data_IF_395213659581
#
_entry.id   IF_395213659581
#
_cell.length_a   1.000
_cell.length_b   1.000
_cell.length_c   1.000
_cell.angle_alpha   90.00
_cell.angle_beta   90.00
_cell.angle_gamma   90.00
#
_symmetry.space_group_name_H-M   'P 1'
#
loop_
_entity.id
_entity.type
_entity.pdbx_description
1 polymer ?
#
# COMPACT_ATOMS: atom_id res chain seq x y z
N UNK A 1 -29.86 12.90 -3.15
CA UNK A 1 -28.20 12.74 -3.17
C UNK A 1 -27.57 11.50 -2.39
N UNK A 2 -28.05 10.70 -2.27
CA UNK A 2 -27.71 9.50 -1.01
C UNK A 2 -26.22 9.08 -1.50
N UNK A 3 -25.58 9.57 -0.34
CA UNK A 3 -24.12 8.89 -0.18
C UNK A 3 -24.42 7.51 0.51
N UNK A 4 -25.25 6.24 -0.14
CA UNK A 4 -25.43 4.78 0.55
C UNK A 4 -24.31 4.43 -0.09
N UNK A 5 -22.91 4.14 -0.01
CA UNK A 5 -22.40 3.44 -0.56
C UNK A 5 -22.70 1.85 -0.93
N UNK A 6 -23.29 1.44 -2.06
CA UNK A 6 -23.76 0.78 -2.69
C UNK A 6 -23.57 -0.74 -2.16
N UNK A 7 -24.14 -1.67 -0.98
CA UNK A 7 -23.82 -2.56 -0.55
C UNK A 7 -23.26 -3.61 -1.24
N UNK A 8 -23.51 -3.89 -2.59
CA UNK A 8 -22.87 -4.60 -3.79
C UNK A 8 -21.39 -4.77 -4.21
N UNK A 9 -21.30 -3.09 -3.63
CA UNK A 9 -19.43 -2.58 -3.72
C UNK A 9 -18.68 -3.29 -2.92
N UNK A 10 -19.12 -2.94 -1.35
CA UNK A 10 -18.92 -4.13 0.01
C UNK A 10 -19.03 -5.38 -0.44
N UNK A 11 -20.17 -6.09 -0.28
CA UNK A 11 -20.01 -7.25 -1.28
C UNK A 11 -18.75 -7.96 -2.23
N UNK A 12 -18.56 -7.53 -3.10
CA UNK A 12 -17.85 -7.44 -4.07
C UNK A 12 -16.52 -7.60 -3.64
N UNK A 13 -15.80 -6.26 -2.82
CA UNK A 13 -14.73 -6.01 -2.31
C UNK A 13 -14.41 -7.49 -1.30
N UNK A 14 -15.36 -7.58 -0.74
CA UNK A 14 -15.38 -9.13 0.43
C UNK A 14 -15.13 -10.08 -0.16
N UNK A 15 -15.91 -10.17 -1.23
CA UNK A 15 -15.60 -11.58 -2.00
C UNK A 15 -14.76 -11.34 -2.89
N UNK A 16 -13.77 -10.67 -3.71
CA UNK A 16 -12.85 -10.80 -4.28
C UNK A 16 -11.88 -10.68 -3.12
N UNK A 17 -11.55 -9.92 -2.06
CA UNK A 17 -10.97 -10.38 -0.71
C UNK A 17 -10.60 -12.11 -0.31
N UNK A 18 -12.13 -12.59 -0.22
CA UNK A 18 -11.89 -13.87 0.53
C UNK A 18 -12.04 -14.76 -0.39
N UNK A 19 -12.14 -14.90 -1.70
CA UNK A 19 -12.24 -15.74 -2.61
C UNK A 19 -10.48 -15.88 -3.30
N UNK A 20 -9.95 -14.47 -2.61
CA UNK A 20 -8.03 -14.32 -3.03
C UNK A 20 -7.39 -14.89 -1.54
N UNK A 21 -7.72 -14.74 -0.33
CA UNK A 21 -7.31 -15.73 0.87
C UNK A 21 -7.65 -17.03 0.30
N UNK A 22 -8.64 -17.43 0.47
CA UNK A 22 -8.66 -18.61 -0.05
C UNK A 22 -7.62 -19.24 -1.32
N UNK A 23 -7.51 -18.72 -2.65
CA UNK A 23 -6.24 -18.78 -3.28
C UNK A 23 -5.16 -19.41 -3.52
N UNK A 24 -4.82 -18.14 -2.27
CA UNK A 24 -3.64 -18.06 -1.58
C UNK A 24 -3.12 -19.35 -0.64
N UNK A 25 -4.39 -19.46 0.10
CA UNK A 25 -4.00 -20.42 1.33
C UNK A 25 -3.37 -22.16 0.11
N UNK A 26 -4.53 -22.02 -0.54
CA UNK A 26 -4.43 -23.36 -1.74
C UNK A 26 -2.93 -23.78 -2.05
N UNK A 27 -2.43 -22.26 -2.29
CA UNK A 27 -0.93 -22.08 -3.28
C UNK A 27 0.31 -22.08 -2.84
N UNK A 28 0.46 -21.79 -1.22
CA UNK A 28 1.22 -22.08 -0.63
C UNK A 28 1.82 -23.16 -0.18
N UNK A 29 1.28 -23.97 -0.60
CA UNK A 29 1.37 -25.75 -0.34
C UNK A 29 2.27 -26.36 -1.35
N UNK A 30 2.55 -25.53 -2.89
CA UNK A 30 3.17 -25.92 -3.51
C UNK A 30 4.42 -24.99 -4.24
N UNK A 31 5.66 -25.21 -3.86
CA UNK A 31 6.59 -24.63 -4.16
C UNK A 31 7.32 -24.56 -5.11
N UNK A 32 6.38 -25.10 -6.57
CA UNK A 32 7.13 -25.33 -7.44
C UNK A 32 6.30 -25.08 -8.55
N UNK A 33 5.62 -23.38 -8.95
CA UNK A 33 5.21 -23.21 -10.03
C UNK A 33 5.59 -21.64 -10.41
N UNK A 34 5.54 -21.59 -11.76
CA UNK A 34 6.15 -20.72 -12.79
C UNK A 34 6.49 -19.52 -12.55
N UNK A 35 7.20 -18.98 -12.75
CA UNK A 35 7.46 -17.16 -12.74
C UNK A 35 6.23 -16.46 -13.11
N UNK A 36 5.87 -16.89 -14.68
CA UNK A 36 4.45 -16.67 -14.35
C UNK A 36 3.41 -16.06 -13.17
N UNK A 37 3.32 -17.31 -12.26
CA UNK A 37 2.15 -17.52 -11.39
C UNK A 37 2.28 -16.19 -10.46
N UNK A 38 3.90 -16.65 -10.03
CA UNK A 38 3.71 -15.69 -8.78
C UNK A 38 3.99 -14.70 -9.38
N UNK A 39 3.67 -13.96 -10.66
CA UNK A 39 3.92 -12.39 -10.99
C UNK A 39 2.41 -12.01 -10.46
N UNK A 40 1.82 -13.23 -11.41
CA UNK A 40 0.13 -13.17 -11.51
C UNK A 40 -0.36 -12.56 -10.08
N UNK A 41 -0.14 -13.91 -9.02
CA UNK A 41 -0.71 -13.60 -7.74
C UNK A 41 0.05 -12.48 -6.86
N UNK A 42 0.75 -11.88 -7.14
CA UNK A 42 1.36 -10.87 -6.34
C UNK A 42 0.68 -9.18 -6.96
N UNK A 43 0.76 -9.16 -8.50
CA UNK A 43 0.50 -7.99 -9.07
C UNK A 43 -1.43 -8.16 -8.49
N UNK A 44 -1.60 -8.98 -8.86
CA UNK A 44 -3.71 -8.93 -8.99
C UNK A 44 -4.15 -8.39 -8.09
N UNK A 45 -3.82 -8.66 -6.51
CA UNK A 45 -4.27 -7.57 -5.91
C UNK A 45 -4.24 -5.93 -6.09
N UNK A 46 -2.91 -5.84 -6.23
CA UNK A 46 -2.48 -4.29 -7.12
C UNK A 46 -3.83 -3.91 -8.16
N UNK A 47 -4.21 -4.55 -9.06
CA UNK A 47 -5.18 -4.74 -9.69
C UNK A 47 -6.41 -4.74 -9.67
N UNK A 48 -6.95 -5.62 -8.53
CA UNK A 48 -7.92 -5.32 -7.84
C UNK A 48 -8.40 -4.37 -7.70
N UNK A 49 -7.75 -3.34 -6.61
CA UNK A 49 -7.69 -2.36 -5.91
C UNK A 49 -7.81 -1.17 -7.16
N UNK A 50 -7.15 -1.45 -8.11
CA UNK A 50 -7.09 -0.45 -9.18
C UNK A 50 -9.00 -0.51 -10.18
N UNK A 51 -9.32 -1.84 -10.21
CA UNK A 51 -10.78 -1.71 -10.47
C UNK A 51 -11.52 -1.48 -9.62
N UNK A 52 -11.54 -1.41 -7.90
CA UNK A 52 -12.18 -0.64 -7.14
C UNK A 52 -11.81 0.86 -7.22
N UNK A 53 -11.18 1.08 -7.22
CA UNK A 53 -10.64 2.38 -7.37
C UNK A 53 -11.20 3.79 -8.68
N UNK A 54 -11.42 2.49 -9.54
CA UNK A 54 -12.30 2.95 -10.80
C UNK A 54 -13.57 3.17 -11.14
N UNK A 55 -14.12 2.06 -9.70
CA UNK A 55 -15.52 1.77 -9.74
C UNK A 55 -16.42 2.50 -8.96
N UNK A 56 -15.07 3.52 -8.03
CA UNK A 56 -16.46 4.09 -7.26
C UNK A 56 -15.67 5.67 -7.59
N UNK A 57 -16.92 6.69 -7.74
CA UNK A 57 -17.28 7.92 -8.33
C UNK A 57 -16.55 8.84 -7.06
N UNK A 58 -15.35 9.19 -6.90
CA UNK A 58 -14.80 10.10 -5.89
C UNK A 58 -15.05 11.46 -6.37
N UNK A 59 -15.74 12.06 -5.69
CA UNK A 59 -15.48 13.47 -5.41
C UNK A 59 -14.45 13.90 -4.83
N UNK A 60 -13.62 14.71 -5.83
CA UNK A 60 -12.20 15.08 -5.89
C UNK A 60 -11.13 14.55 -6.57
N UNK A 61 -11.01 15.58 -7.67
CA UNK A 61 -10.37 15.16 -8.96
C UNK A 61 -8.50 14.83 -8.49
N UNK A 62 -8.51 15.74 -7.55
CA UNK A 62 -6.95 15.49 -7.15
C UNK A 62 -6.76 14.24 -6.45
N UNK A 63 -7.85 13.62 -5.13
CA UNK A 63 -7.32 13.16 -4.22
C UNK A 63 -7.27 11.61 -4.96
N UNK A 64 -8.60 12.02 -5.70
CA UNK A 64 -8.21 10.69 -6.41
C UNK A 64 -7.33 9.84 -7.66
N UNK A 65 -7.01 11.23 -8.16
CA UNK A 65 -6.04 10.61 -9.15
C UNK A 65 -4.46 10.27 -8.48
N UNK A 66 -4.20 10.86 -6.91
CA UNK A 66 -2.72 10.44 -6.15
C UNK A 66 -3.11 9.27 -5.79
N UNK A 67 -4.70 8.51 -5.80
CA UNK A 67 -4.78 7.39 -5.29
C UNK A 67 -4.38 6.31 -6.39
N UNK A 68 -4.67 7.09 -7.57
CA UNK A 68 -4.75 6.09 -8.73
C UNK A 68 -3.23 5.63 -9.05
N UNK A 69 -2.82 6.89 -8.94
CA UNK A 69 -1.00 6.94 -9.23
C UNK A 69 -0.17 5.91 -8.54
N UNK A 70 -0.68 6.04 -6.56
CA UNK A 70 -0.12 5.18 -6.15
C UNK A 70 -0.17 3.51 -6.28
N UNK A 71 -1.50 3.34 -6.29
CA UNK A 71 -2.23 2.18 -7.06
C UNK A 71 -1.43 1.42 -8.10
N UNK A 72 -1.14 2.32 -9.43
CA UNK A 72 -0.13 1.99 -10.77
C UNK A 72 0.81 0.94 -10.17
N UNK A 73 1.74 2.39 -9.34
CA UNK A 73 3.73 2.31 -9.11
C UNK A 73 3.21 1.13 -8.29
N UNK A 74 2.50 1.10 -7.05
CA UNK A 74 2.18 -0.55 -6.61
C UNK A 74 1.79 -1.75 -7.52
N UNK A 75 1.25 -1.98 -8.24
CA UNK A 75 1.32 -2.58 -9.86
C UNK A 75 2.41 -2.94 -10.12
N UNK A 76 2.92 -2.03 -10.92
CA UNK A 76 4.62 -1.60 -11.32
C UNK A 76 5.39 -2.54 -10.31
N UNK A 77 5.79 -2.14 -9.08
CA UNK A 77 6.64 -2.75 -7.64
C UNK A 77 6.42 -4.01 -7.81
N UNK A 78 5.02 -4.71 -7.42
CA UNK A 78 5.19 -6.22 -7.44
C UNK A 78 5.81 -7.03 -8.85
N UNK A 79 5.22 -6.70 -10.25
CA UNK A 79 5.91 -7.14 -11.31
C UNK A 79 7.22 -6.98 -11.34
N UNK A 80 7.94 -5.20 -11.08
CA UNK A 80 9.30 -5.51 -11.00
C UNK A 80 9.93 -6.42 -9.80
N UNK A 81 9.60 -6.32 -8.68
CA UNK A 81 9.88 -7.27 -7.41
C UNK A 81 10.10 -9.00 -7.79
N UNK A 82 9.10 -9.93 -9.12
CA UNK A 82 9.17 -11.00 -9.33
C UNK A 82 10.29 -11.13 -10.71
N UNK A 83 10.74 -9.59 -11.06
CA UNK A 83 11.64 -9.93 -12.02
C UNK A 83 12.82 -10.71 -11.38
N UNK A 84 13.86 -11.58 -11.86
CA UNK A 84 14.85 -11.92 -11.24
C UNK A 84 15.99 -11.69 -11.59
N UNK A 85 16.47 -10.97 -10.56
CA UNK A 85 17.62 -9.77 -10.64
C UNK A 85 17.12 -8.51 -9.69
N UNK A 86 18.76 -8.42 -9.01
CA UNK A 86 19.33 -7.27 -8.29
C UNK A 86 18.52 -5.84 -8.71
N UNK A 87 18.80 -5.80 -10.05
CA UNK A 87 18.12 -4.48 -11.04
C UNK A 87 16.65 -4.45 -10.77
N UNK A 88 15.80 -5.24 -11.01
CA UNK A 88 14.41 -5.15 -11.47
C UNK A 88 13.57 -5.19 -9.93
N UNK A 89 14.39 -5.64 -8.82
CA UNK A 89 14.18 -5.85 -7.46
C UNK A 89 14.16 -4.08 -6.57
N UNK A 90 15.40 -3.42 -7.07
CA UNK A 90 15.76 -2.57 -6.43
C UNK A 90 14.83 -1.40 -7.07
N UNK A 91 14.44 -1.23 -8.50
CA UNK A 91 13.61 -0.61 -9.17
C UNK A 91 11.95 -0.83 -8.52
N UNK A 92 11.63 -1.98 -8.22
CA UNK A 92 10.07 -2.08 -7.51
C UNK A 92 10.28 -1.83 -6.09
N UNK A 93 11.35 -2.04 -5.43
CA UNK A 93 11.16 -0.90 -4.23
C UNK A 93 11.09 0.28 -4.42
N UNK A 94 11.70 0.67 -5.47
CA UNK A 94 11.47 2.25 -5.95
C UNK A 94 10.38 2.71 -6.17
N UNK A 95 9.82 1.97 -7.16
CA UNK A 95 8.08 2.03 -7.29
C UNK A 95 7.25 1.91 -6.08
N UNK A 96 7.19 0.68 -5.41
CA UNK A 96 6.54 1.21 -3.84
C UNK A 96 6.59 2.06 -2.95
N UNK A 97 8.16 2.70 -2.71
CA UNK A 97 8.26 4.12 -2.22
C UNK A 97 8.00 5.16 -2.55
N UNK A 98 7.57 5.50 -3.93
CA UNK A 98 6.39 6.39 -4.80
C UNK A 98 5.63 6.18 -4.32
N UNK A 99 5.07 4.76 -4.49
CA UNK A 99 3.38 4.65 -4.25
C UNK A 99 3.11 4.94 -3.02
N UNK A 100 3.91 5.13 -2.19
CA UNK A 100 3.63 5.62 -0.58
C UNK A 100 3.45 7.22 -0.23
N UNK A 101 4.40 7.92 -1.13
CA UNK A 101 4.36 8.81 -1.20
C UNK A 101 3.32 9.56 -1.87
N UNK A 102 2.77 9.32 -3.24
CA UNK A 102 1.47 9.16 -4.03
C UNK A 102 0.54 9.31 -2.68
N UNK A 103 0.00 8.13 -2.05
CA UNK A 103 -0.64 8.30 -0.87
C UNK A 103 -0.60 8.88 0.23
N UNK A 104 0.35 9.22 0.52
CA UNK A 104 0.53 10.53 1.55
C UNK A 104 0.17 12.01 1.15
N UNK A 105 0.38 12.02 -0.36
CA UNK A 105 -0.15 13.53 -1.22
C UNK A 105 -1.71 13.94 -0.90
N UNK A 106 -2.18 12.32 -1.40
CA UNK A 106 -3.47 11.98 -1.77
C UNK A 106 -4.27 12.34 0.12
N UNK A 107 -3.62 11.66 1.16
CA UNK A 107 -3.97 12.15 2.25
C UNK A 107 -4.42 13.25 3.10
N UNK A 108 -2.73 13.91 2.82
CA UNK A 108 -2.76 15.46 2.49
C UNK A 108 -3.79 15.92 2.01
N UNK A 109 -4.28 15.72 0.64
CA UNK A 109 -4.66 16.89 -0.13
C UNK A 109 -6.40 16.57 0.59
N UNK A 110 -6.90 15.55 0.91
CA UNK A 110 -8.10 15.76 1.45
C UNK A 110 -8.21 15.82 3.09
N UNK A 111 -6.96 16.62 3.46
CA UNK A 111 -7.38 17.22 4.67
C UNK A 111 -6.96 16.87 5.90
N UNK A 112 -6.49 16.73 6.89
CA UNK A 112 -5.77 15.84 8.16
C UNK A 112 -5.73 17.03 9.21
N UNK A 113 -6.81 16.21 10.38
CA UNK A 113 -6.94 16.74 11.49
C UNK A 113 -5.61 16.26 12.39
N UNK A 114 -5.26 17.38 13.17
CA UNK A 114 -3.54 17.37 13.60
C UNK A 114 -3.87 16.34 14.79
N UNK A 115 -5.08 16.21 15.51
CA UNK A 115 -5.40 15.20 16.92
C UNK A 115 -5.25 14.16 16.14
N UNK A 116 -5.72 13.46 15.40
CA UNK A 116 -5.67 11.99 14.97
C UNK A 116 -4.36 11.70 14.09
N UNK A 117 -3.74 12.87 12.97
CA UNK A 117 -2.49 12.91 12.43
C UNK A 117 -1.07 12.45 13.73
N UNK A 118 -1.49 13.57 14.90
CA UNK A 118 -0.24 12.99 15.94
C UNK A 118 -0.43 12.18 16.58
N UNK A 119 -1.47 11.38 17.53
CA UNK A 119 -1.69 10.62 18.01
C UNK A 119 -1.69 9.18 17.23
N UNK A 120 -2.03 8.92 15.45
CA UNK A 120 -1.22 7.81 14.71
C UNK A 120 0.34 8.32 14.70
N UNK A 121 0.61 8.99 14.59
CA UNK A 121 2.22 9.63 14.71
C UNK A 121 2.85 8.83 15.39
N UNK A 122 2.61 9.11 16.69
CA UNK A 122 3.12 8.76 18.14
C UNK A 122 3.17 6.91 18.38
N UNK A 123 1.50 6.43 17.81
CA UNK A 123 1.31 5.13 18.10
C UNK A 123 2.18 4.15 16.81
N UNK A 124 2.19 4.46 15.69
CA UNK A 124 3.07 3.99 14.18
C UNK A 124 4.68 4.60 14.44
N UNK A 125 4.99 5.40 14.92
CA UNK A 125 6.09 6.20 15.17
C UNK A 125 7.06 5.09 16.29
N UNK A 126 6.25 4.92 17.68
CA UNK A 126 6.66 3.68 18.31
C UNK A 126 7.10 2.26 17.92
N UNK A 127 6.09 1.90 17.20
CA UNK A 127 5.76 0.39 16.94
C UNK A 127 7.17 0.69 15.23
N UNK A 128 7.62 1.75 14.53
CA UNK A 128 8.63 1.87 13.58
C UNK A 128 9.79 1.73 14.27
N UNK A 129 9.83 2.48 15.44
CA UNK A 129 11.35 2.80 16.08
C UNK A 129 11.43 1.37 16.84
N UNK A 130 10.47 0.63 17.56
CA UNK A 130 10.66 -0.47 18.15
C UNK A 130 11.22 -1.68 16.79
N UNK A 131 10.88 -1.43 15.80
CA UNK A 131 10.84 -2.61 14.32
C UNK A 131 12.44 -1.83 13.96
N UNK A 132 12.88 -0.97 13.83
CA UNK A 132 13.85 0.14 13.20
C UNK A 132 14.73 -0.63 14.39
N UNK A 133 14.92 -0.72 15.76
CA UNK A 133 15.74 -1.10 16.90
C UNK A 133 16.05 -2.90 17.04
N UNK A 134 15.24 -3.19 16.45
CA UNK A 134 15.05 -4.86 15.86
C UNK A 134 15.96 -4.68 14.79
N UNK A 135 15.57 -4.52 13.63
CA UNK A 135 16.24 -4.87 11.91
C UNK A 135 17.17 -3.89 11.44
N UNK A 136 17.52 -2.58 12.46
CA UNK A 136 18.73 -2.00 11.80
C UNK A 136 19.78 -2.81 12.42
N UNK A 137 20.84 -3.96 13.36
CA UNK A 137 21.74 -4.43 13.65
C UNK A 137 21.64 -5.53 12.60
N UNK A 138 20.84 -6.09 12.04
CA UNK A 138 20.71 -7.10 11.45
C UNK A 138 20.59 -6.66 9.97
N UNK A 139 20.74 -5.44 9.52
CA UNK A 139 21.14 -5.09 8.07
C UNK A 139 22.56 -4.81 7.96
N UNK A 140 23.00 -5.09 6.82
CA UNK A 140 23.98 -4.97 6.08
C UNK A 140 24.33 -3.14 5.84
N UNK A 141 25.40 -2.32 5.93
CA UNK A 141 25.68 -0.98 6.61
C UNK A 141 24.92 -0.09 5.12
N UNK A 142 24.94 -0.62 4.15
CA UNK A 142 24.70 -0.70 2.43
C UNK A 142 23.21 0.02 2.23
N UNK A 143 22.33 -1.01 2.79
CA UNK A 143 21.00 -1.50 3.02
C UNK A 143 20.23 -0.68 4.15
N UNK A 144 20.87 0.20 4.95
CA UNK A 144 20.45 0.60 6.24
C UNK A 144 19.84 2.16 5.86
N UNK A 145 20.52 2.70 4.70
CA UNK A 145 19.76 4.07 4.19
C UNK A 145 18.49 3.55 3.61
N UNK A 146 18.52 2.67 2.34
CA UNK A 146 16.97 2.78 1.88
C UNK A 146 15.79 2.37 2.89
N UNK A 147 16.54 1.22 4.26
CA UNK A 147 15.19 0.94 5.17
C UNK A 147 14.68 2.38 6.33
N UNK A 148 15.65 2.86 6.54
CA UNK A 148 15.41 4.27 7.50
C UNK A 148 14.50 4.83 6.61
N UNK A 149 14.72 5.47 4.92
CA UNK A 149 14.13 6.35 4.15
C UNK A 149 12.91 5.50 4.02
N UNK A 150 12.45 4.30 4.12
CA UNK A 150 11.11 3.57 3.89
C UNK A 150 10.54 3.09 5.07
N UNK A 151 11.48 3.17 6.27
CA UNK A 151 9.88 3.40 7.60
C UNK A 151 9.64 4.94 7.96
N UNK A 152 10.61 5.69 7.21
CA UNK A 152 10.21 7.25 7.11
C UNK A 152 8.61 7.56 6.80
N UNK A 153 8.75 7.30 5.26
CA UNK A 153 7.49 7.13 4.29
C UNK A 153 6.41 6.61 5.18
N UNK A 154 6.54 5.28 4.97
CA UNK A 154 5.42 4.73 5.59
C UNK A 154 5.07 4.92 6.78
N UNK A 155 5.62 5.26 7.73
CA UNK A 155 5.25 6.30 9.06
C UNK A 155 4.45 7.34 8.83
N UNK A 156 5.32 7.81 7.84
CA UNK A 156 4.41 9.47 7.41
C UNK A 156 2.86 9.46 6.66
N UNK A 157 2.78 8.14 5.72
CA UNK A 157 1.94 8.03 4.95
C UNK A 157 1.19 7.18 6.09
N UNK A 158 0.71 6.18 6.83
CA UNK A 158 -0.17 5.68 8.18
C UNK A 158 -0.64 7.00 9.08
N UNK A 159 0.23 7.92 9.32
CA UNK A 159 0.05 9.59 10.10
C UNK A 159 -1.00 10.31 8.92
N UNK A 160 -0.98 10.13 7.86
CA UNK A 160 -1.73 11.41 7.23
C UNK A 160 -3.13 10.78 6.59
N UNK A 161 -2.61 9.01 6.38
CA UNK A 161 -3.91 8.49 6.61
C UNK A 161 -4.86 8.43 7.42
N UNK A 162 -4.36 8.17 9.18
CA UNK A 162 -5.52 8.21 10.02
C UNK A 162 -5.56 9.73 10.24
N UNK A 163 -5.02 10.61 10.70
CA UNK A 163 -5.50 12.51 10.04
C UNK A 163 -6.72 12.86 8.76
N UNK A 164 -6.31 12.37 7.72
CA UNK A 164 -7.76 12.16 6.97
C UNK A 164 -9.05 11.66 7.32
N UNK A 165 -9.17 10.47 7.77
CA UNK A 165 -9.74 9.52 8.34
C UNK A 165 -10.75 10.67 9.54
N UNK A 166 -9.94 10.99 10.14
CA UNK A 166 -10.43 11.84 11.28
C UNK A 166 -10.69 13.50 11.14
N UNK A 167 -10.67 13.75 9.76
CA UNK A 167 -10.71 14.98 9.60
C UNK A 167 -12.04 15.14 8.85
N UNK A 168 -12.43 14.18 8.48
CA UNK A 168 -14.54 13.42 7.31
C UNK A 168 -15.02 13.14 8.15
N UNK A 169 -14.77 12.77 9.30
CA UNK A 169 -15.41 12.32 10.87
C UNK A 169 -15.94 13.70 11.59
#
# INVERSE_FOLDING_TARGET
MDGSIDTSILVGAAVTLGGWILLMLTTERRPSTSLAYSVLMKAIPSIGFLVVAAAIDFEGANWTQWVAIGLVLSALGDVLLVGAGTGPFVAGLGAFLLGHVAYAVAFVSRGVSWVWGAGALIVVGAVAFAFARWLLPKVTDSLVRPVVAYIIVITFMVATAAGSVGHAG
#
